data_IF_988098982089
#
_entry.id   IF_988098982089
#
_cell.length_a   1.000
_cell.length_b   1.000
_cell.length_c   1.000
_cell.angle_alpha   90.00
_cell.angle_beta   90.00
_cell.angle_gamma   90.00
#
_symmetry.space_group_name_H-M   'P 1'
#
loop_
_entity.id
_entity.type
_entity.pdbx_description
1 polymer ?
#
# COMPACT_ATOMS: atom_id res chain seq x y z
N UNK A 1 -17.84 -24.24 -16.89
CA UNK A 1 -17.78 -22.98 -15.49
C UNK A 1 -19.41 -22.24 -15.78
N UNK A 2 -20.05 -22.17 -14.68
CA UNK A 2 -21.28 -21.48 -14.82
C UNK A 2 -20.85 -20.12 -14.38
N UNK A 3 -21.65 -19.26 -14.73
CA UNK A 3 -21.69 -17.88 -14.89
C UNK A 3 -21.66 -17.29 -13.28
N UNK A 4 -22.05 -17.97 -12.23
CA UNK A 4 -21.92 -18.10 -10.86
C UNK A 4 -20.24 -18.33 -10.37
N UNK A 5 -19.79 -19.16 -10.51
CA UNK A 5 -18.34 -19.35 -10.55
C UNK A 5 -17.10 -18.31 -11.33
N UNK A 6 -17.65 -18.07 -12.49
CA UNK A 6 -16.90 -17.28 -13.69
C UNK A 6 -16.93 -15.63 -12.80
N UNK A 7 -18.30 -14.91 -12.58
CA UNK A 7 -18.08 -13.62 -11.66
C UNK A 7 -17.34 -13.37 -10.51
N UNK A 8 -16.89 -14.07 -9.78
CA UNK A 8 -16.67 -13.68 -8.78
C UNK A 8 -14.99 -14.50 -8.96
N UNK A 9 -14.76 -15.33 -9.93
CA UNK A 9 -13.49 -15.29 -9.97
C UNK A 9 -12.82 -14.48 -10.91
N UNK A 10 -13.32 -13.91 -11.95
CA UNK A 10 -12.82 -12.73 -12.74
C UNK A 10 -12.70 -11.30 -11.63
N UNK A 11 -13.25 -11.40 -10.66
CA UNK A 11 -13.67 -9.97 -9.74
C UNK A 11 -12.08 -10.47 -9.05
N UNK A 12 -12.55 -11.51 -8.24
CA UNK A 12 -11.18 -11.56 -7.29
C UNK A 12 -9.86 -11.82 -7.72
N UNK A 13 -9.89 -12.38 -9.04
CA UNK A 13 -8.56 -12.46 -9.89
C UNK A 13 -8.35 -11.23 -10.61
N UNK A 14 -8.94 -10.38 -10.78
CA UNK A 14 -8.95 -8.91 -10.97
C UNK A 14 -7.85 -7.87 -9.42
N UNK A 15 -8.33 -8.90 -8.68
CA UNK A 15 -7.93 -7.73 -7.27
C UNK A 15 -6.08 -8.21 -7.00
N UNK A 16 -6.32 -9.30 -7.15
CA UNK A 16 -5.16 -10.46 -7.28
C UNK A 16 -4.11 -9.93 -8.09
N UNK A 17 -4.29 -10.15 -8.78
CA UNK A 17 -3.57 -9.55 -10.16
C UNK A 17 -2.94 -7.65 -10.18
N UNK A 18 -3.81 -6.85 -9.58
CA UNK A 18 -3.43 -5.64 -8.83
C UNK A 18 -2.51 -5.52 -7.84
N UNK A 19 -2.62 -6.18 -6.88
CA UNK A 19 -2.02 -6.46 -5.34
C UNK A 19 -0.70 -7.35 -5.99
N UNK A 20 -0.58 -8.30 -6.90
CA UNK A 20 0.49 -9.18 -7.16
C UNK A 20 1.57 -8.34 -8.03
N UNK A 21 0.87 -7.47 -9.15
CA UNK A 21 1.77 -6.80 -9.99
C UNK A 21 2.47 -5.40 -8.75
N UNK A 22 1.86 -4.74 -7.94
CA UNK A 22 2.04 -3.58 -7.04
C UNK A 22 3.18 -4.44 -6.40
N UNK A 23 3.41 -5.22 -5.78
CA UNK A 23 4.39 -5.63 -5.23
C UNK A 23 5.86 -6.23 -5.91
N UNK A 24 5.20 -6.73 -6.97
CA UNK A 24 6.13 -7.51 -8.35
C UNK A 24 7.13 -5.94 -8.90
N UNK A 25 6.54 -4.69 -9.28
CA UNK A 25 7.08 -4.21 -9.56
C UNK A 25 7.63 -3.00 -8.48
N UNK A 26 7.17 -3.35 -7.11
CA UNK A 26 7.84 -2.37 -5.83
C UNK A 26 9.16 -3.81 -5.52
N UNK A 27 9.08 -4.68 -5.62
CA UNK A 27 10.29 -5.26 -5.61
C UNK A 27 11.57 -5.16 -6.86
N UNK A 28 11.48 -5.33 -8.11
CA UNK A 28 11.79 -5.00 -9.01
C UNK A 28 12.51 -3.79 -9.25
N UNK A 29 11.53 -2.64 -8.71
CA UNK A 29 12.74 -1.09 -8.23
C UNK A 29 13.64 -1.39 -7.48
N UNK A 30 13.77 -2.03 -6.20
CA UNK A 30 14.31 -2.10 -5.55
C UNK A 30 15.64 -3.22 -6.23
N UNK A 31 15.61 -4.11 -7.07
CA UNK A 31 16.35 -5.02 -7.61
C UNK A 31 17.28 -4.16 -8.55
N UNK A 32 16.40 -3.42 -9.36
CA UNK A 32 17.20 -2.28 -10.43
C UNK A 32 18.68 -1.61 -9.69
N UNK A 33 17.70 -1.27 -8.84
CA UNK A 33 18.43 0.03 -7.54
C UNK A 33 19.87 -0.78 -7.07
N UNK A 34 19.64 -1.86 -6.52
CA UNK A 34 20.90 -2.45 -6.11
C UNK A 34 22.01 -3.15 -6.91
N UNK A 35 21.50 -3.32 -8.35
CA UNK A 35 22.03 -3.97 -9.54
C UNK A 35 22.83 -3.29 -9.96
N UNK A 36 22.29 -1.12 -10.28
CA UNK A 36 23.18 0.02 -10.88
C UNK A 36 24.50 0.00 -9.59
N UNK A 37 24.07 0.01 -8.52
CA UNK A 37 24.83 0.26 -7.50
C UNK A 37 26.13 -0.84 -7.41
N UNK A 38 26.05 -1.69 -7.53
CA UNK A 38 26.87 -2.98 -7.36
C UNK A 38 27.97 -3.04 -8.87
N UNK A 39 26.88 -2.41 -10.01
CA UNK A 39 27.82 -2.09 -11.30
C UNK A 39 28.66 -0.73 -10.76
N UNK A 40 28.48 0.08 -10.55
CA UNK A 40 28.69 1.07 -9.95
C UNK A 40 30.88 0.82 -9.41
N UNK A 41 29.91 0.17 -8.07
CA UNK A 41 31.16 -0.35 -7.51
C UNK A 41 32.06 -1.40 -8.55
N UNK A 42 31.88 -1.88 -8.88
CA UNK A 42 32.66 -2.69 -9.71
C UNK A 42 33.42 -2.08 -11.00
N UNK A 43 33.04 -0.54 -11.28
CA UNK A 43 33.45 0.27 -12.67
C UNK A 43 34.79 1.28 -12.00
N UNK A 44 33.95 1.62 -10.91
CA UNK A 44 34.99 2.45 -10.49
C UNK A 44 35.61 2.49 -9.11
N UNK A 45 35.98 1.49 -8.58
CA UNK A 45 36.67 0.97 -7.77
C UNK A 45 36.28 1.46 -6.21
N UNK A 46 35.19 2.42 -6.24
CA UNK A 46 34.45 3.35 -5.08
C UNK A 46 33.60 4.10 -5.60
N UNK A 47 32.22 3.84 -4.59
CA UNK A 47 31.38 5.00 -4.53
C UNK A 47 30.99 5.52 -3.56
N UNK A 48 30.99 6.79 -3.69
CA UNK A 48 30.42 7.67 -2.42
C UNK A 48 29.81 7.04 -1.36
N UNK A 49 30.01 7.04 -0.25
CA UNK A 49 29.58 5.81 1.01
C UNK A 49 27.79 7.12 1.02
N UNK A 50 27.64 7.92 1.11
CA UNK A 50 26.87 9.30 1.36
C UNK A 50 26.04 8.90 0.59
N UNK A 51 26.44 8.73 -1.02
CA UNK A 51 24.91 8.82 -2.01
C UNK A 51 24.60 6.98 -1.46
N UNK A 52 25.41 6.01 -1.64
CA UNK A 52 24.78 4.91 -1.70
C UNK A 52 23.51 5.14 -0.49
N UNK A 53 24.08 5.34 0.83
CA UNK A 53 23.02 5.84 2.38
C UNK A 53 21.36 6.59 1.69
N UNK A 54 22.09 7.63 0.96
CA UNK A 54 20.75 8.35 0.12
C UNK A 54 20.10 8.11 -0.83
N UNK A 55 20.15 7.07 -1.15
CA UNK A 55 19.63 5.96 -2.43
C UNK A 55 19.09 5.21 -1.61
N UNK A 56 19.63 3.83 -0.23
CA UNK A 56 19.06 2.95 0.33
C UNK A 56 17.86 3.67 1.28
N UNK A 57 18.29 4.64 1.75
CA UNK A 57 17.40 5.08 2.31
C UNK A 57 15.96 6.10 1.95
N UNK A 58 15.53 5.12 2.21
CA UNK A 58 13.85 5.32 1.67
C UNK A 58 13.13 6.37 2.77
N UNK A 59 13.20 8.15 1.67
CA UNK A 59 12.87 9.11 2.35
C UNK A 59 11.32 8.99 2.90
N UNK A 60 10.87 8.00 3.91
CA UNK A 60 9.72 8.24 4.48
C UNK A 60 9.39 9.48 4.84
N UNK A 61 8.43 10.66 3.62
CA UNK A 61 8.51 11.64 4.34
C UNK A 61 7.70 12.13 5.49
N UNK A 62 7.51 12.89 6.75
CA UNK A 62 7.18 12.77 7.90
C UNK A 62 5.76 12.71 7.87
N UNK A 63 4.85 12.98 6.48
CA UNK A 63 3.06 12.67 6.88
C UNK A 63 2.81 11.61 5.43
N UNK A 64 3.80 10.37 5.38
CA UNK A 64 3.90 9.34 5.04
C UNK A 64 2.87 8.10 5.18
N UNK A 65 2.31 8.41 6.74
CA UNK A 65 1.35 7.33 7.52
C UNK A 65 0.73 8.01 7.96
N UNK A 66 0.55 9.00 7.76
CA UNK A 66 -0.81 10.46 7.98
C UNK A 66 -1.28 9.81 6.58
N UNK A 67 -1.05 9.98 5.40
CA UNK A 67 -1.42 9.83 4.26
C UNK A 67 -2.19 9.01 4.15
N UNK A 68 -1.32 7.66 3.97
CA UNK A 68 -1.69 6.05 3.81
C UNK A 68 -2.99 5.87 4.32
N UNK A 69 -2.78 6.10 6.41
CA UNK A 69 -3.77 6.07 7.37
C UNK A 69 -5.36 6.85 6.25
N UNK A 70 -5.42 8.24 5.95
CA UNK A 70 -6.64 8.81 5.39
C UNK A 70 -6.97 8.24 4.40
N UNK A 71 -5.83 8.18 3.24
CA UNK A 71 -6.53 7.22 2.02
C UNK A 71 -7.09 5.90 2.44
N UNK A 72 -6.68 5.22 3.27
CA UNK A 72 -7.19 3.52 3.90
C UNK A 72 -8.69 3.60 4.63
N UNK A 73 -8.77 5.17 5.36
CA UNK A 73 -10.39 5.56 5.84
C UNK A 73 -10.92 5.87 4.92
N UNK A 74 -10.50 7.27 3.73
CA UNK A 74 -11.60 7.58 2.97
C UNK A 74 -11.99 5.97 1.92
N UNK A 75 -11.51 5.13 2.00
CA UNK A 75 -11.84 3.66 1.01
C UNK A 75 -12.74 2.99 1.88
N UNK A 76 -12.82 3.04 3.19
CA UNK A 76 -13.95 2.58 4.36
C UNK A 76 -15.27 3.17 4.39
N UNK A 77 -15.01 4.36 4.03
CA UNK A 77 -16.21 5.56 4.06
C UNK A 77 -16.67 5.44 2.76
N UNK A 78 -15.99 4.79 1.62
CA UNK A 78 -16.55 4.64 0.29
C UNK A 78 -17.93 3.37 0.34
N UNK A 79 -16.70 2.32 1.11
CA UNK A 79 -18.02 1.29 1.36
C UNK A 79 -19.15 1.27 2.25
N UNK A 80 -19.00 2.06 3.11
CA UNK A 80 -19.88 2.77 3.86
C UNK A 80 -21.10 3.20 2.87
N UNK A 81 -21.01 4.04 2.20
CA UNK A 81 -21.77 5.22 1.45
C UNK A 81 -22.18 4.31 0.53
N UNK A 82 -21.50 3.22 -0.36
CA UNK A 82 -22.25 2.07 -1.32
C UNK A 82 -23.18 1.31 -0.76
N UNK A 83 -22.85 0.76 0.76
CA UNK A 83 -23.58 -0.06 0.90
C UNK A 83 -25.21 0.87 1.54
N UNK A 84 -24.93 1.94 1.95
CA UNK A 84 -26.20 2.49 2.04
C UNK A 84 -26.88 3.35 0.75
N UNK A 85 -26.21 3.64 -0.59
CA UNK A 85 -26.73 3.73 -1.62
C UNK A 85 -27.64 2.67 -2.45
N UNK A 86 -27.39 1.12 -1.71
CA UNK A 86 -27.35 0.10 -2.77
C UNK A 86 -29.08 -0.07 -2.31
N UNK A 87 -29.93 0.23 -3.09
CA UNK A 87 -31.48 -0.25 -2.36
C UNK A 87 -31.82 -1.56 -2.18
N UNK A 88 -31.07 -2.64 -1.55
CA UNK A 88 -31.43 -3.81 -0.85
C UNK A 88 -30.65 -3.61 0.38
N UNK A 89 -31.31 -4.20 1.52
CA UNK A 89 -31.26 -3.77 2.91
C UNK A 89 -29.91 -4.76 3.51
N UNK A 90 -29.99 -5.72 2.73
CA UNK A 90 -28.90 -6.74 2.92
C UNK A 90 -27.46 -6.74 2.74
N UNK A 91 -27.53 -5.51 1.54
CA UNK A 91 -26.37 -4.67 1.27
C UNK A 91 -25.20 -4.14 2.12
N UNK A 92 -25.96 -3.37 3.23
CA UNK A 92 -25.41 -2.59 4.17
C UNK A 92 -24.43 -3.21 4.86
N UNK A 93 -24.26 -4.65 5.86
CA UNK A 93 -24.05 -5.43 6.77
C UNK A 93 -22.42 -5.94 5.98
N UNK A 94 -22.69 -6.87 4.98
CA UNK A 94 -21.40 -6.85 4.16
C UNK A 94 -20.47 -5.73 3.93
N UNK A 95 -20.88 -4.92 3.45
CA UNK A 95 -20.06 -3.49 3.11
C UNK A 95 -19.40 -3.03 4.08
N UNK A 96 -20.50 -3.08 5.62
CA UNK A 96 -19.51 -2.63 6.64
C UNK A 96 -18.41 -3.96 7.28
N UNK A 97 -18.85 -4.72 7.18
CA UNK A 97 -18.11 -5.66 7.21
C UNK A 97 -16.42 -5.52 6.11
N UNK A 98 -16.79 -5.63 4.45
CA UNK A 98 -15.63 -5.18 4.08
C UNK A 98 -14.64 -3.74 4.18
N UNK A 99 -15.60 -2.42 5.09
CA UNK A 99 -15.12 -1.44 5.04
C UNK A 99 -14.56 -1.49 6.48
N UNK A 100 -14.63 -2.33 7.18
CA UNK A 100 -13.51 -2.61 8.88
C UNK A 100 -12.15 -2.76 8.28
N UNK A 101 -11.79 -3.55 7.13
CA UNK A 101 -10.51 -3.91 7.39
C UNK A 101 -9.47 -2.69 6.38
N UNK A 102 -10.03 -1.72 5.45
CA UNK A 102 -9.18 -0.74 5.20
C UNK A 102 -9.89 0.36 6.38
N UNK A 103 -10.74 0.28 7.26
CA UNK A 103 -11.41 1.64 8.32
C UNK A 103 -9.98 1.39 9.40
N UNK A 104 -9.79 0.29 9.69
CA UNK A 104 -9.43 -0.46 11.20
C UNK A 104 -7.46 0.00 10.57
N UNK A 105 -7.01 -0.25 9.85
CA UNK A 105 -5.92 -0.17 9.12
C UNK A 105 -5.51 1.21 8.91
N UNK A 106 -5.90 2.04 8.54
CA UNK A 106 -6.09 3.43 8.37
C UNK A 106 -6.01 4.14 9.53
N UNK A 107 -7.01 3.87 10.70
CA UNK A 107 -7.26 4.19 11.91
C UNK A 107 -5.68 3.99 12.50
N UNK A 108 -5.37 2.86 12.72
CA UNK A 108 -3.83 2.68 12.79
C UNK A 108 -2.72 3.27 12.36
N UNK A 109 -2.83 3.65 11.02
CA UNK A 109 -2.08 4.40 10.82
C UNK A 109 -1.94 6.29 10.96
N UNK A 110 -2.81 6.25 11.48
CA UNK A 110 -2.92 7.64 11.74
C UNK A 110 -2.90 7.19 13.31
N UNK A 111 -3.04 6.63 14.05
CA UNK A 111 -2.82 6.13 15.23
C UNK A 111 -1.05 6.73 15.15
N UNK A 112 -0.17 5.61 14.50
CA UNK A 112 1.11 5.89 14.47
C UNK A 112 1.55 7.13 14.22
N UNK A 113 0.69 7.86 13.60
CA UNK A 113 1.65 9.30 12.70
C UNK A 113 1.45 10.14 14.46
N UNK A 114 0.63 9.94 15.02
CA UNK A 114 0.41 10.89 16.44
C UNK A 114 1.54 10.47 17.49
N UNK A 115 1.33 8.91 18.01
CA UNK A 115 1.79 8.32 18.80
C UNK A 115 3.07 7.48 18.82
N UNK A 116 3.52 7.41 17.64
CA UNK A 116 4.77 6.45 17.22
C UNK A 116 5.91 7.63 17.87
N UNK A 117 6.85 7.25 18.25
CA UNK A 117 8.23 8.55 18.83
C UNK A 117 8.78 8.12 17.53
N UNK A 118 9.30 9.83 17.04
CA UNK A 118 10.11 9.68 15.54
C UNK A 118 11.11 9.88 16.17
N UNK A 119 12.09 9.13 15.30
CA UNK A 119 13.47 9.28 15.95
C UNK A 119 13.45 10.52 14.98
N UNK A 120 14.36 11.46 15.27
CA UNK A 120 14.98 12.57 14.93
C UNK A 120 15.63 12.18 13.26
N UNK A 121 14.98 12.56 11.93
CA UNK A 121 15.49 12.53 11.08
C UNK A 121 16.57 13.52 10.94
N UNK A 122 17.90 13.13 11.30
CA UNK A 122 19.33 13.70 10.81
C UNK A 122 19.83 13.66 9.34
#
# INVERSE_FOLDING_TARGET
MGEDVLIPMVVFGSLAVIVVSAFYFSYKKRTVVYDAIKVAIEKTGSVDAALVEAIIRDNVGPYADLRKGIILIAIAAGFIALGAAVPEEEAFRPMLGVASFPGLVGLAYVAFHFFAPREPTV
#
